data_IF_690897781235
#
_entry.id   IF_690897781235
#
_cell.length_a   1.000
_cell.length_b   1.000
_cell.length_c   1.000
_cell.angle_alpha   90.00
_cell.angle_beta   90.00
_cell.angle_gamma   90.00
#
_symmetry.space_group_name_H-M   'P 1'
#
loop_
_entity.id
_entity.type
_entity.pdbx_description
1 polymer ?
#
# COMPACT_ATOMS: atom_id res chain seq x y z
N UNK A 1 1.81 -34.02 -69.94
CA UNK A 1 0.82 -34.10 -68.39
C UNK A 1 1.61 -34.31 -67.06
N UNK A 2 1.39 -32.99 -66.62
CA UNK A 2 2.10 -33.06 -65.24
C UNK A 2 2.25 -31.78 -64.47
N UNK A 3 1.87 -30.75 -65.23
CA UNK A 3 2.68 -29.27 -64.89
C UNK A 3 1.31 -28.85 -63.53
N UNK A 4 0.30 -29.20 -63.75
CA UNK A 4 -1.15 -28.51 -63.09
C UNK A 4 -1.34 -29.46 -61.72
N UNK A 5 -0.83 -30.03 -61.20
CA UNK A 5 -1.26 -30.99 -60.14
C UNK A 5 -0.30 -30.15 -59.13
N UNK A 6 1.49 -29.94 -59.52
CA UNK A 6 2.18 -29.50 -58.84
C UNK A 6 1.75 -28.04 -57.96
N UNK A 7 1.39 -27.32 -59.21
CA UNK A 7 1.02 -25.87 -58.61
C UNK A 7 -0.05 -25.86 -57.41
N UNK A 8 -1.01 -27.00 -57.45
CA UNK A 8 -2.38 -26.54 -56.53
C UNK A 8 -1.89 -26.94 -55.14
N UNK A 9 -0.26 -28.37 -55.13
CA UNK A 9 -0.52 -28.47 -53.91
C UNK A 9 0.57 -27.42 -52.90
N UNK A 10 1.21 -26.58 -53.97
CA UNK A 10 1.96 -25.05 -53.63
C UNK A 10 1.14 -24.63 -52.85
N UNK A 11 -0.14 -23.79 -53.51
CA UNK A 11 -1.20 -23.35 -52.98
C UNK A 11 -1.97 -23.66 -51.87
N UNK A 12 -2.43 -24.54 -51.36
CA UNK A 12 -2.81 -25.15 -50.33
C UNK A 12 -1.95 -24.98 -49.29
N UNK A 13 -0.98 -25.40 -49.19
CA UNK A 13 0.27 -24.79 -48.31
C UNK A 13 0.78 -23.59 -47.60
N UNK A 14 0.60 -22.53 -48.92
CA UNK A 14 0.80 -21.35 -48.57
C UNK A 14 -0.49 -20.63 -47.85
N UNK A 15 -1.27 -21.29 -47.68
CA UNK A 15 -2.94 -20.63 -47.43
C UNK A 15 -2.83 -21.62 -46.09
N UNK A 16 -2.23 -23.12 -45.41
CA UNK A 16 -2.84 -23.67 -44.66
C UNK A 16 -1.71 -22.55 -43.46
N UNK A 17 -0.30 -22.45 -43.73
CA UNK A 17 0.49 -21.13 -43.03
C UNK A 17 0.34 -20.58 -42.30
N UNK A 18 -0.63 -19.32 -42.75
CA UNK A 18 -0.95 -18.05 -42.41
C UNK A 18 -2.13 -18.56 -41.32
N UNK A 19 -3.26 -19.26 -41.93
CA UNK A 19 -4.22 -19.90 -40.67
C UNK A 19 -3.07 -20.20 -39.72
N UNK A 20 -2.40 -21.37 -39.61
CA UNK A 20 -1.50 -21.51 -38.21
C UNK A 20 -1.49 -20.91 -37.59
N UNK A 21 -0.45 -19.36 -38.48
CA UNK A 21 -0.01 -18.35 -37.35
C UNK A 21 -0.94 -17.44 -36.70
N UNK A 22 -2.34 -17.59 -37.62
CA UNK A 22 -3.50 -16.96 -37.18
C UNK A 22 -4.12 -17.38 -35.67
N UNK A 23 -3.88 -18.70 -35.88
CA UNK A 23 -4.40 -20.01 -34.81
C UNK A 23 -3.64 -19.71 -33.81
N UNK A 24 -2.15 -19.87 -33.95
CA UNK A 24 -1.74 -19.79 -32.62
C UNK A 24 -1.29 -18.11 -32.03
N UNK A 25 -1.43 -17.39 -32.55
CA UNK A 25 -1.89 -15.75 -32.14
C UNK A 25 -2.95 -15.58 -31.02
N UNK A 26 -3.88 -15.94 -31.66
CA UNK A 26 -5.11 -16.40 -30.81
C UNK A 26 -5.18 -17.63 -29.56
N UNK A 27 -4.57 -18.01 -29.86
CA UNK A 27 -3.99 -19.19 -28.44
C UNK A 27 -2.71 -18.98 -27.69
N UNK A 28 -2.16 -17.99 -28.25
CA UNK A 28 -1.00 -17.40 -27.06
C UNK A 28 -1.69 -17.01 -26.01
N UNK A 29 -1.55 -17.79 -24.79
CA UNK A 29 -2.07 -17.11 -23.32
C UNK A 29 -1.32 -15.30 -23.13
N UNK A 30 -2.10 -14.44 -23.21
CA UNK A 30 -1.56 -13.23 -22.93
C UNK A 30 -0.50 -13.70 -21.74
N UNK A 31 0.60 -13.53 -22.06
CA UNK A 31 2.29 -13.81 -21.22
C UNK A 31 1.35 -11.93 -19.43
N UNK A 32 1.42 -12.71 -18.68
CA UNK A 32 1.62 -11.82 -17.58
C UNK A 32 2.26 -10.50 -18.21
N UNK A 33 1.95 -9.40 -17.71
CA UNK A 33 2.68 -7.90 -18.16
C UNK A 33 3.61 -7.90 -16.92
N UNK A 34 4.94 -8.25 -17.42
CA UNK A 34 5.93 -8.50 -16.11
C UNK A 34 6.14 -6.57 -15.85
N UNK A 35 6.17 -6.40 -14.68
CA UNK A 35 6.46 -5.00 -13.59
C UNK A 35 7.75 -4.92 -13.76
N UNK A 36 7.93 -3.52 -13.66
CA UNK A 36 9.51 -3.44 -12.74
C UNK A 36 9.76 -4.37 -11.84
N UNK A 37 11.07 -4.80 -11.21
CA UNK A 37 11.30 -5.85 -10.17
C UNK A 37 10.89 -7.28 -10.74
N UNK A 38 10.57 -7.20 -11.60
CA UNK A 38 10.42 -9.07 -12.01
C UNK A 38 9.11 -9.67 -11.06
N UNK A 39 8.34 -8.47 -10.25
CA UNK A 39 6.64 -8.77 -10.19
C UNK A 39 5.56 -8.89 -11.31
N UNK A 40 5.01 -10.22 -11.04
CA UNK A 40 4.00 -10.36 -12.23
C UNK A 40 2.74 -9.79 -11.40
N UNK A 41 1.80 -9.06 -12.46
CA UNK A 41 0.44 -8.50 -12.79
C UNK A 41 -0.42 -9.91 -12.24
N UNK A 42 -1.42 -9.54 -11.26
CA UNK A 42 -2.54 -10.46 -11.37
C UNK A 42 -3.42 -10.30 -12.54
N UNK A 43 -3.89 -11.11 -13.32
CA UNK A 43 -4.69 -10.59 -14.28
C UNK A 43 -5.91 -10.15 -13.82
N UNK A 44 -7.03 -9.08 -14.68
CA UNK A 44 -8.30 -9.73 -14.54
C UNK A 44 -8.87 -11.12 -14.46
N UNK A 45 -9.83 -11.73 -13.71
CA UNK A 45 -10.63 -12.79 -13.57
C UNK A 45 -11.86 -12.91 -13.95
N UNK A 46 -12.47 -13.75 -14.67
CA UNK A 46 -13.62 -13.63 -14.68
C UNK A 46 -14.37 -14.39 -13.17
N UNK A 47 -15.65 -14.20 -13.02
CA UNK A 47 -16.81 -14.34 -11.93
C UNK A 47 -16.37 -15.82 -11.58
N UNK A 48 -16.51 -16.82 -12.54
CA UNK A 48 -16.23 -18.37 -12.46
C UNK A 48 -15.03 -18.39 -11.90
N UNK A 49 -13.56 -18.06 -13.05
CA UNK A 49 -12.65 -18.19 -12.52
C UNK A 49 -12.39 -18.10 -11.10
N UNK A 50 -12.96 -16.71 -10.45
CA UNK A 50 -12.28 -16.17 -9.50
C UNK A 50 -12.67 -17.04 -8.14
N UNK A 51 -14.04 -17.25 -8.16
CA UNK A 51 -14.92 -18.31 -7.57
C UNK A 51 -14.55 -19.72 -6.84
N UNK A 52 -13.90 -19.99 -8.21
CA UNK A 52 -13.49 -21.70 -8.41
C UNK A 52 -12.05 -21.40 -7.66
N UNK A 53 -11.73 -20.64 -6.85
CA UNK A 53 -10.56 -20.50 -6.19
C UNK A 53 -10.69 -20.38 -4.82
N UNK A 54 -10.40 -21.23 -3.74
CA UNK A 54 -11.12 -21.83 -2.59
C UNK A 54 -10.04 -20.21 -1.85
N UNK A 55 -9.36 -19.79 -1.90
CA UNK A 55 -8.72 -18.97 -1.15
C UNK A 55 -9.25 -16.96 -1.81
N UNK A 56 -10.06 -16.97 -2.53
CA UNK A 56 -10.69 -15.94 -3.05
C UNK A 56 -11.57 -15.46 -1.84
N UNK A 57 -11.30 -13.81 -1.70
CA UNK A 57 -11.97 -13.16 -1.08
C UNK A 57 -11.89 -13.82 0.85
N UNK A 58 -11.07 -14.78 0.90
CA UNK A 58 -10.07 -15.06 2.34
C UNK A 58 -9.45 -14.28 2.92
N UNK A 59 -9.26 -14.10 4.13
CA UNK A 59 -8.70 -13.25 5.15
C UNK A 59 -6.60 -14.18 4.99
N UNK A 60 -5.52 -13.50 4.56
CA UNK A 60 -4.19 -13.47 4.34
C UNK A 60 -3.91 -12.78 5.37
N UNK A 61 -2.72 -13.47 5.63
CA UNK A 61 -1.11 -12.73 5.96
C UNK A 61 -0.47 -12.24 5.17
N UNK A 62 0.51 -13.17 3.79
CA UNK A 62 0.79 -12.68 2.85
C UNK A 62 0.38 -13.42 1.93
N UNK A 63 1.29 -12.90 0.58
CA UNK A 63 1.05 -13.29 -0.89
C UNK A 63 0.98 -14.83 -0.99
N UNK A 64 1.76 -15.69 -0.46
CA UNK A 64 1.74 -16.99 -0.58
C UNK A 64 1.16 -17.75 -0.08
N UNK A 65 0.04 -16.89 0.99
CA UNK A 65 -1.49 -17.69 1.44
C UNK A 65 -2.24 -18.05 0.31
N UNK A 66 -2.29 -16.97 -0.70
CA UNK A 66 -3.35 -17.06 -1.72
C UNK A 66 -3.20 -17.80 -3.39
N UNK A 67 -3.98 -18.43 -3.59
CA UNK A 67 -3.52 -19.23 -4.68
C UNK A 67 -3.51 -18.35 -5.88
N UNK A 68 -2.47 -18.95 -6.60
CA UNK A 68 -1.91 -17.90 -8.00
C UNK A 68 -3.48 -17.91 -8.77
N UNK A 69 -3.45 -16.55 -9.50
CA UNK A 69 -2.46 -15.16 -9.93
C UNK A 69 -3.19 -14.95 -8.30
N UNK A 70 -3.68 -15.31 -7.67
CA UNK A 70 -4.12 -14.10 -6.32
C UNK A 70 -3.13 -13.35 -6.16
N UNK A 71 -3.24 -12.32 -5.31
CA UNK A 71 -1.98 -11.60 -4.07
C UNK A 71 -2.81 -11.14 -3.09
N UNK A 72 -2.17 -10.98 -1.86
CA UNK A 72 -2.91 -10.24 -0.25
C UNK A 72 -3.17 -8.81 -0.54
N UNK A 73 -3.61 -8.41 -0.31
CA UNK A 73 -4.38 -6.61 -0.41
C UNK A 73 -4.54 -6.52 0.92
N UNK A 74 -4.61 -5.03 1.14
CA UNK A 74 -5.17 -4.28 2.12
C UNK A 74 -6.31 -3.30 1.92
N UNK A 75 -7.08 -3.74 2.20
CA UNK A 75 -8.62 -2.98 1.99
C UNK A 75 -8.65 -2.14 3.08
N UNK A 76 -8.25 -0.45 3.44
CA UNK A 76 -8.74 -0.10 4.24
C UNK A 76 -10.19 0.27 4.85
N UNK A 77 -10.93 0.56 3.80
CA UNK A 77 -12.72 -0.01 4.06
C UNK A 77 -13.09 -1.06 4.45
N UNK A 78 -12.52 -1.90 4.37
CA UNK A 78 -13.19 -3.66 5.55
C UNK A 78 -12.20 -3.82 6.41
N UNK A 79 -11.12 -2.85 6.56
CA UNK A 79 -10.10 -3.15 7.23
C UNK A 79 -9.08 -4.50 7.67
N UNK A 80 -9.41 -5.13 6.24
CA UNK A 80 -8.98 -6.33 6.09
C UNK A 80 -7.97 -7.06 5.26
N UNK A 81 -7.07 -7.78 5.47
CA UNK A 81 -6.50 -8.07 4.26
C UNK A 81 -6.61 -9.55 3.62
N UNK A 82 -6.87 -9.47 2.47
CA UNK A 82 -8.00 -10.66 1.74
C UNK A 82 -7.11 -10.65 0.02
N UNK A 83 -7.31 -12.26 -0.13
CA UNK A 83 -6.81 -12.49 -1.36
C UNK A 83 -7.66 -12.43 -2.22
N UNK A 84 -7.02 -12.10 -3.31
CA UNK A 84 -8.01 -11.26 -5.06
C UNK A 84 -6.90 -10.69 -6.02
N UNK A 85 -7.64 -10.86 -7.02
CA UNK A 85 -7.59 -10.37 -8.41
C UNK A 85 -6.93 -9.12 -8.96
N UNK A 86 -6.95 -8.63 -9.85
CA UNK A 86 -7.01 -7.07 -10.34
C UNK A 86 -8.68 -7.04 -10.61
N UNK A 87 -9.13 -5.85 -10.59
CA UNK A 87 -10.10 -5.20 -10.87
C UNK A 87 -10.10 -4.20 -12.29
N UNK A 88 -8.87 -4.14 -12.96
CA UNK A 88 -8.77 -3.14 -13.93
C UNK A 88 -7.59 -3.76 -14.74
N UNK A 89 -7.82 -3.59 -16.05
CA UNK A 89 -6.30 -3.83 -16.94
C UNK A 89 -5.81 -2.02 -17.12
N UNK A 90 -7.22 -0.93 -17.09
CA UNK A 90 -6.84 0.43 -17.95
C UNK A 90 -7.96 1.21 -17.00
N UNK A 91 -7.46 2.86 -17.12
CA UNK A 91 -8.33 3.75 -16.71
C UNK A 91 -9.57 3.44 -17.25
N UNK A 92 -9.88 3.12 -18.71
CA UNK A 92 -11.14 2.96 -19.03
C UNK A 92 -12.40 1.81 -18.65
N UNK A 93 -11.45 0.63 -18.28
CA UNK A 93 -12.07 -0.41 -17.16
C UNK A 93 -12.93 -0.02 -15.65
N UNK A 94 -12.53 1.57 -15.28
CA UNK A 94 -12.91 2.16 -14.40
C UNK A 94 -14.27 3.00 -14.26
N UNK A 95 -15.02 2.57 -12.93
CA UNK A 95 -15.93 4.07 -13.20
C UNK A 95 -15.54 5.29 -13.45
N UNK A 96 -16.55 6.20 -13.78
CA UNK A 96 -15.82 7.53 -13.95
C UNK A 96 -15.43 8.16 -12.54
N UNK A 97 -14.44 9.09 -12.52
CA UNK A 97 -13.71 9.69 -11.63
C UNK A 97 -12.85 8.36 -10.84
N UNK A 98 -12.81 7.51 -11.18
CA UNK A 98 -11.45 6.61 -10.72
C UNK A 98 -10.61 6.34 -12.02
N UNK A 99 -9.70 5.69 -11.08
CA UNK A 99 -8.28 5.58 -12.77
C UNK A 99 -7.42 3.80 -11.86
N UNK A 100 -7.25 3.26 -12.91
CA UNK A 100 -6.68 1.83 -12.54
C UNK A 100 -5.39 1.83 -11.57
N UNK A 101 -4.95 1.69 -10.96
CA UNK A 101 -3.68 1.78 -9.71
C UNK A 101 -3.38 0.53 -9.50
N UNK A 102 -2.02 0.26 -9.59
CA UNK A 102 -1.55 -1.00 -9.67
C UNK A 102 -0.68 -0.61 -7.95
N UNK A 103 -1.52 -1.93 -7.14
CA UNK A 103 -1.26 -1.77 -5.71
C UNK A 103 -0.27 -3.25 -4.73
N UNK A 104 1.09 -2.96 -4.19
CA UNK A 104 1.85 -3.70 -4.54
C UNK A 104 1.07 -4.42 -2.93
N UNK A 105 0.78 -5.89 -3.08
CA UNK A 105 1.24 -7.05 -2.46
C UNK A 105 1.97 -7.14 -1.20
N UNK A 106 1.28 -8.02 -0.10
CA UNK A 106 2.65 -8.29 0.99
C UNK A 106 3.23 -9.71 0.43
N UNK A 107 4.46 -9.52 0.85
CA UNK A 107 5.21 -11.04 0.68
C UNK A 107 5.61 -10.72 -1.04
N UNK A 108 6.01 -12.14 -1.41
CA UNK A 108 6.66 -12.39 -3.11
C UNK A 108 5.80 -12.84 -3.98
N UNK A 109 4.07 -12.09 -3.78
CA UNK A 109 3.00 -12.59 -4.34
C UNK A 109 3.25 -11.24 -5.44
N UNK A 110 2.15 -12.00 -6.56
CA UNK A 110 1.49 -10.87 -7.57
C UNK A 110 0.93 -9.39 -7.37
N UNK A 111 1.46 -8.20 -7.65
CA UNK A 111 0.58 -7.32 -7.73
C UNK A 111 -0.62 -7.26 -8.31
N UNK A 112 -1.68 -6.50 -7.62
CA UNK A 112 -2.83 -6.15 -8.14
C UNK A 112 -3.16 -5.20 -8.62
N UNK A 113 -4.29 -4.55 -9.60
CA UNK A 113 -4.69 -3.33 -10.09
C UNK A 113 -6.17 -3.46 -9.71
N UNK A 114 -6.33 -2.19 -8.96
CA UNK A 114 -7.99 -1.62 -8.39
C UNK A 114 -8.30 -0.45 -9.27
N UNK A 115 -9.62 0.17 -9.27
CA UNK A 115 -9.84 1.48 -9.41
C UNK A 115 -9.99 2.32 -8.56
N UNK A 116 -9.36 2.84 -8.20
CA UNK A 116 -9.16 4.18 -7.05
C UNK A 116 -9.71 5.13 -7.30
N UNK A 117 -10.42 6.10 -6.39
CA UNK A 117 -11.06 7.12 -6.59
C UNK A 117 -10.05 8.42 -6.86
N UNK A 118 -10.05 9.56 -7.70
CA UNK A 118 -9.64 10.35 -7.73
C UNK A 118 -9.91 11.36 -6.66
N UNK A 119 -8.51 11.56 -5.47
CA UNK A 119 -9.19 12.21 -4.73
C UNK A 119 -8.72 14.10 -4.62
N UNK A 120 -8.58 14.40 -3.27
CA UNK A 120 -8.42 15.77 -3.30
C UNK A 120 -6.85 16.03 -2.72
N UNK A 121 -6.49 14.92 -2.28
CA UNK A 121 -5.38 14.80 -1.52
C UNK A 121 -3.75 15.67 -2.41
N UNK A 122 -3.12 16.36 -2.06
CA UNK A 122 -2.19 16.99 -2.47
C UNK A 122 -0.76 16.20 -2.90
N UNK A 123 0.30 16.60 -3.81
CA UNK A 123 1.77 15.38 -3.87
C UNK A 123 2.30 16.07 -2.22
N UNK A 124 3.13 14.59 -1.38
CA UNK A 124 3.32 14.73 -0.09
C UNK A 124 2.10 14.94 1.23
N UNK A 125 1.07 14.74 0.67
CA UNK A 125 -0.16 14.31 1.44
C UNK A 125 0.14 12.63 1.92
N UNK A 126 -0.47 12.06 3.28
CA UNK A 126 -0.56 11.35 3.24
C UNK A 126 -2.24 10.66 2.60
N UNK A 127 -2.54 9.31 2.27
CA UNK A 127 -3.58 8.38 1.86
C UNK A 127 -3.74 7.37 2.37
N UNK A 128 -4.78 6.72 1.72
CA UNK A 128 -4.90 4.97 1.64
C UNK A 128 -4.64 4.59 0.21
N UNK A 129 -3.95 3.47 0.15
CA UNK A 129 -3.41 2.97 -1.25
C UNK A 129 -4.93 2.16 -1.56
N UNK A 130 -5.76 1.77 -0.79
CA UNK A 130 -7.22 1.77 -1.03
C UNK A 130 -8.32 2.39 -0.43
N UNK A 131 -8.50 3.78 -0.52
CA UNK A 131 -9.22 4.72 0.00
C UNK A 131 -11.09 3.91 -0.22
N UNK A 132 -11.57 4.44 0.72
CA UNK A 132 -13.27 4.60 0.74
C UNK A 132 -13.95 5.52 -0.14
N UNK A 133 -13.04 7.05 -0.13
CA UNK A 133 -13.72 8.32 -0.44
C UNK A 133 -12.56 8.91 -1.48
N UNK A 134 -13.34 10.05 -1.75
CA UNK A 134 -12.10 11.06 -2.31
C UNK A 134 -11.29 11.83 -1.26
N UNK A 135 -11.36 11.93 -0.14
CA UNK A 135 -11.15 12.81 0.91
C UNK A 135 -9.66 11.89 1.63
N UNK A 136 -9.53 10.40 0.83
CA UNK A 136 -8.53 9.82 1.28
C UNK A 136 -7.83 9.60 0.09
N UNK A 137 -8.08 9.68 -0.66
CA UNK A 137 -7.70 9.71 -1.90
C UNK A 137 -6.48 10.60 -2.86
N UNK A 138 -5.41 10.48 -3.32
CA UNK A 138 -4.69 10.98 -3.89
C UNK A 138 -5.66 11.95 -5.15
N UNK A 139 -4.92 12.97 -5.47
CA UNK A 139 -5.07 14.13 -6.91
C UNK A 139 -4.57 14.15 -7.95
N UNK A 140 -5.54 14.14 -8.97
CA UNK A 140 -5.27 13.83 -10.48
C UNK A 140 -3.55 13.71 -10.36
N UNK A 141 -3.16 12.28 -11.31
CA UNK A 141 -1.70 12.23 -11.72
C UNK A 141 -0.75 11.60 -10.39
N UNK A 142 -1.65 11.46 -9.04
CA UNK A 142 -0.94 11.41 -8.06
C UNK A 142 -0.96 9.58 -7.99
N UNK A 143 -0.30 8.86 -7.41
CA UNK A 143 -0.07 7.27 -6.83
C UNK A 143 -0.33 7.50 -5.19
N UNK A 144 -0.91 6.61 -4.62
CA UNK A 144 -0.85 6.45 -2.93
C UNK A 144 0.67 5.63 -3.09
N UNK A 145 1.58 5.86 -2.71
CA UNK A 145 3.24 4.72 -2.14
C UNK A 145 3.50 4.92 -1.37
N UNK A 146 4.47 3.84 -0.44
CA UNK A 146 5.16 4.07 0.37
C UNK A 146 4.41 3.12 1.37
N UNK A 147 4.82 2.53 2.75
CA UNK A 147 4.43 1.80 3.54
C UNK A 147 3.87 3.27 4.69
N UNK A 148 2.64 2.77 4.24
CA UNK A 148 1.55 4.12 4.84
C UNK A 148 0.80 5.16 4.01
N UNK A 149 1.29 5.18 3.19
CA UNK A 149 0.43 5.82 1.86
C UNK A 149 1.04 7.06 1.78
N UNK A 150 1.92 7.84 0.72
CA UNK A 150 2.00 8.98 0.49
C UNK A 150 1.60 9.05 -0.86
N UNK A 151 0.94 10.73 -1.16
CA UNK A 151 0.27 10.99 -2.48
C UNK A 151 1.85 11.58 -3.49
N UNK A 152 2.31 10.94 -4.40
CA UNK A 152 3.67 11.25 -4.75
C UNK A 152 3.39 11.17 -6.01
N UNK A 153 4.14 11.62 -6.83
CA UNK A 153 4.33 11.39 -8.66
C UNK A 153 5.34 10.71 -8.68
N UNK A 154 5.60 9.46 -9.76
CA UNK A 154 6.27 8.98 -10.07
C UNK A 154 7.90 9.63 -10.20
N UNK A 155 8.56 8.96 -10.09
CA UNK A 155 10.49 9.51 -10.35
C UNK A 155 11.39 8.27 -11.14
N UNK A 156 12.03 8.86 -11.72
CA UNK A 156 13.01 7.85 -12.41
C UNK A 156 14.28 8.10 -11.58
N UNK A 157 14.81 6.71 -10.90
CA UNK A 157 16.00 6.72 -10.00
C UNK A 157 16.92 7.25 -10.62
N UNK A 158 17.60 7.48 -11.31
CA UNK A 158 18.73 7.99 -11.70
C UNK A 158 18.94 9.20 -12.37
N UNK A 159 17.55 10.21 -12.70
CA UNK A 159 18.06 11.88 -12.16
C UNK A 159 18.13 12.49 -11.38
N UNK A 160 19.04 13.56 -11.18
CA UNK A 160 19.06 14.49 -9.82
C UNK A 160 18.01 15.57 -10.05
N UNK A 161 17.22 15.61 -10.98
CA UNK A 161 15.99 16.47 -11.46
C UNK A 161 15.04 16.39 -11.36
N UNK A 162 14.47 14.39 -10.78
CA UNK A 162 13.10 13.96 -11.12
C UNK A 162 11.85 14.41 -10.01
N UNK A 163 12.56 15.20 -9.23
CA UNK A 163 11.72 15.37 -7.84
C UNK A 163 11.91 16.96 -8.06
N UNK A 164 10.74 18.00 -7.31
CA UNK A 164 10.48 19.16 -7.46
C UNK A 164 11.26 19.34 -6.08
N UNK A 165 11.63 20.94 -5.71
CA UNK A 165 12.14 21.28 -4.57
C UNK A 165 11.30 21.06 -2.96
N UNK A 166 12.35 20.54 -2.53
CA UNK A 166 11.59 19.73 -1.27
C UNK A 166 10.98 18.06 -1.41
N UNK A 167 11.58 17.29 -2.25
CA UNK A 167 11.28 16.32 -2.62
C UNK A 167 12.10 15.31 -2.83
N UNK A 168 12.55 14.20 -2.38
CA UNK A 168 13.43 12.93 -2.83
C UNK A 168 13.18 11.99 -4.13
N UNK A 169 13.54 11.45 -4.70
CA UNK A 169 13.24 10.20 -5.58
C UNK A 169 13.65 8.88 -4.38
N UNK A 170 12.35 8.13 -4.17
CA UNK A 170 12.54 7.02 -3.18
C UNK A 170 12.14 5.91 -3.93
N UNK A 171 13.05 4.84 -3.38
CA UNK A 171 12.51 3.49 -3.56
C UNK A 171 11.42 3.02 -3.34
N UNK A 172 10.10 2.94 -3.43
CA UNK A 172 8.83 2.84 -3.33
C UNK A 172 8.16 1.70 -3.97
N UNK A 173 7.15 0.92 -3.54
CA UNK A 173 6.34 -0.14 -4.45
C UNK A 173 5.14 0.82 -4.61
N UNK A 174 4.43 0.17 -6.08
CA UNK A 174 4.89 -0.75 -7.02
C UNK A 174 6.02 0.02 -7.35
N UNK A 175 6.21 1.37 -8.00
CA UNK A 175 7.23 2.16 -8.78
C UNK A 175 8.11 3.76 -7.88
N UNK A 176 9.38 3.81 -7.74
CA UNK A 176 9.77 5.12 -7.09
C UNK A 176 9.05 5.85 -7.41
N UNK A 177 8.93 6.86 -6.46
CA UNK A 177 8.32 8.39 -6.15
C UNK A 177 9.09 9.27 -5.20
N UNK A 178 8.43 10.18 -5.64
CA UNK A 178 8.77 11.83 -5.05
C UNK A 178 8.17 11.37 -4.12
N UNK A 179 9.19 11.40 -2.52
CA UNK A 179 8.39 11.58 -1.00
C UNK A 179 8.96 13.03 -0.46
N UNK A 180 8.34 13.30 0.53
CA UNK A 180 8.50 14.41 0.85
C UNK A 180 10.07 14.75 1.59
N UNK A 181 10.87 15.88 1.93
CA UNK A 181 11.99 16.08 2.47
C UNK A 181 12.31 17.54 2.83
N UNK A 182 12.04 17.45 4.60
CA UNK A 182 12.12 18.78 5.07
C UNK A 182 13.49 18.79 5.52
N UNK A 183 14.61 18.19 5.46
CA UNK A 183 15.83 18.78 6.04
C UNK A 183 16.67 20.28 5.28
N UNK A 184 16.48 19.96 4.06
CA UNK A 184 16.87 21.70 3.31
C UNK A 184 16.26 23.10 4.19
N UNK A 185 14.20 23.01 4.54
CA UNK A 185 13.65 24.17 4.76
C UNK A 185 13.65 24.46 5.95
N UNK A 186 13.53 22.83 6.94
CA UNK A 186 13.45 22.60 7.88
C UNK A 186 12.00 23.30 7.74
N UNK A 187 11.14 22.94 9.30
CA UNK A 187 9.47 23.09 9.53
C UNK A 187 9.17 24.25 10.02
N UNK A 188 7.71 24.39 9.98
CA UNK A 188 7.19 25.34 10.28
C UNK A 188 7.28 25.74 12.17
N UNK A 189 6.87 27.16 12.49
CA UNK A 189 6.80 26.91 13.92
C UNK A 189 6.22 26.08 14.63
N UNK A 190 6.61 25.23 15.98
CA UNK A 190 5.62 23.90 16.45
C UNK A 190 5.45 22.54 15.70
N UNK A 191 6.33 22.75 14.84
CA UNK A 191 6.51 21.52 13.81
C UNK A 191 7.97 20.96 13.96
N UNK A 192 7.94 19.83 13.84
CA UNK A 192 9.74 18.61 13.40
C UNK A 192 9.40 18.09 12.53
N UNK A 193 10.95 18.39 11.72
CA UNK A 193 11.36 16.87 10.30
C UNK A 193 11.58 15.60 11.00
N UNK A 194 10.24 14.92 10.51
CA UNK A 194 10.28 13.30 11.35
C UNK A 194 10.39 12.30 10.02
N UNK A 195 11.70 11.35 9.88
CA UNK A 195 11.78 10.32 9.44
C UNK A 195 10.74 9.20 9.50
N UNK A 196 10.20 9.01 8.09
CA UNK A 196 8.64 8.12 7.95
C UNK A 196 9.45 7.02 7.67
N UNK A 197 8.61 5.55 7.88
CA UNK A 197 8.83 4.27 7.63
C UNK A 197 9.70 4.22 6.25
N UNK A 198 8.94 4.71 5.39
CA UNK A 198 9.03 5.29 4.00
C UNK A 198 10.35 5.85 3.38
N UNK A 199 10.94 6.21 4.48
CA UNK A 199 12.75 7.40 4.17
C UNK A 199 12.16 8.71 4.30
N UNK A 200 10.64 8.98 3.56
CA UNK A 200 10.08 10.24 3.79
C UNK A 200 10.96 11.07 4.61
N UNK A 201 10.41 12.44 4.19
CA UNK A 201 10.70 12.89 5.75
C UNK A 201 9.81 14.59 5.85
N UNK A 202 9.11 14.41 6.32
CA UNK A 202 8.19 15.42 6.56
C UNK A 202 7.92 16.47 7.71
N UNK A 203 7.28 17.67 7.81
CA UNK A 203 7.13 19.05 9.14
C UNK A 203 5.65 17.73 9.84
N UNK A 204 5.95 17.60 10.74
CA UNK A 204 4.52 17.20 11.56
C UNK A 204 4.58 17.70 13.26
N UNK A 205 3.72 17.77 13.74
CA UNK A 205 3.43 18.40 15.63
C UNK A 205 3.89 16.80 16.18
N UNK A 206 4.48 16.92 16.84
CA UNK A 206 5.01 15.51 17.16
C UNK A 206 4.08 15.45 18.91
N UNK A 207 3.41 14.30 18.94
CA UNK A 207 3.06 14.58 20.60
C UNK A 207 3.47 12.90 21.14
N UNK A 208 3.88 13.15 22.09
CA UNK A 208 4.63 12.13 23.28
C UNK A 208 6.24 12.53 23.00
N UNK A 209 6.80 11.12 23.37
CA UNK A 209 8.51 11.48 22.96
C UNK A 209 9.32 11.39 21.63
N UNK A 210 9.76 12.14 21.41
CA UNK A 210 10.36 11.96 19.62
C UNK A 210 11.05 10.99 20.14
N UNK A 211 10.88 9.92 19.90
CA UNK A 211 11.53 8.37 20.27
C UNK A 211 13.05 8.55 18.63
N UNK A 212 13.09 9.11 17.57
CA UNK A 212 14.05 8.96 16.92
C UNK A 212 14.76 10.83 17.11
N UNK A 213 15.32 11.45 17.83
CA UNK A 213 16.01 12.06 18.44
C UNK A 213 15.72 11.71 19.86
N UNK A 214 15.46 10.44 20.59
CA UNK A 214 15.98 10.02 21.54
C UNK A 214 16.09 8.46 21.42
N UNK A 215 17.53 7.90 21.43
CA UNK A 215 16.75 6.29 21.19
C UNK A 215 16.07 6.23 22.07
N UNK A 216 15.15 4.80 21.63
CA UNK A 216 14.71 4.18 22.74
C UNK A 216 15.19 3.12 23.98
N UNK A 217 15.06 3.58 24.82
CA UNK A 217 15.83 1.96 25.83
C UNK A 217 15.64 0.64 25.57
N UNK A 218 16.87 0.00 25.81
CA UNK A 218 16.85 -1.53 25.46
C UNK A 218 15.90 -1.99 25.57
N UNK A 219 15.14 -2.89 24.36
CA UNK A 219 14.22 -3.91 24.23
C UNK A 219 12.98 -3.12 24.23
N UNK A 220 12.93 -1.53 23.39
CA UNK A 220 11.73 -0.70 23.49
C UNK A 220 11.81 -0.70 21.87
N UNK A 221 10.97 -0.37 20.79
CA UNK A 221 11.34 0.22 19.75
C UNK A 221 10.44 1.68 19.81
N UNK A 222 10.67 2.31 18.76
CA UNK A 222 10.23 3.77 18.75
C UNK A 222 9.21 3.89 17.61
N UNK A 223 7.47 3.48 18.41
CA UNK A 223 6.63 3.46 17.62
C UNK A 223 5.63 4.85 17.07
N UNK A 224 6.03 5.00 15.79
CA UNK A 224 5.67 5.99 14.51
C UNK A 224 4.27 5.83 14.47
N UNK A 225 3.05 6.69 14.96
CA UNK A 225 1.41 6.22 14.49
C UNK A 225 1.52 7.72 13.75
N UNK A 226 0.99 7.37 12.52
CA UNK A 226 -0.04 8.48 12.16
C UNK A 226 -1.05 8.18 10.83
N UNK A 227 -1.64 9.17 10.96
CA UNK A 227 -2.83 8.24 10.15
C UNK A 227 -3.14 9.40 9.03
N UNK A 228 -3.71 9.31 7.66
CA UNK A 228 -4.35 10.58 6.78
C UNK A 228 -4.97 11.31 6.58
N UNK A 229 -6.08 11.09 8.18
CA UNK A 229 -6.83 12.25 8.61
C UNK A 229 -6.41 13.45 9.69
N UNK A 230 -5.03 12.90 9.67
CA UNK A 230 -4.43 14.17 10.53
C UNK A 230 -3.11 14.26 10.04
N UNK A 231 -2.77 14.57 8.62
CA UNK A 231 -1.22 14.94 7.99
C UNK A 231 -0.40 15.05 8.81
N UNK A 232 -0.96 16.32 9.63
CA UNK A 232 0.59 16.90 10.23
C UNK A 232 0.66 16.73 11.73
N UNK A 233 0.25 15.47 12.24
CA UNK A 233 -0.03 15.00 13.33
C UNK A 233 0.63 13.57 13.50
N UNK A 234 1.84 13.57 14.39
CA UNK A 234 2.24 12.40 14.40
C UNK A 234 2.40 12.10 16.22
N UNK A 235 2.01 10.86 16.16
CA UNK A 235 2.44 9.90 18.07
C UNK A 235 3.35 9.19 17.75
N UNK A 236 4.52 9.41 19.00
CA UNK A 236 5.57 9.00 19.25
C UNK A 236 5.49 8.35 20.37
N UNK A 237 6.18 7.17 20.73
CA UNK A 237 6.42 6.66 21.91
C UNK A 237 7.51 5.52 22.16
N UNK A 238 8.51 5.11 22.65
CA UNK A 238 9.20 4.10 23.29
C UNK A 238 8.24 3.05 23.67
N UNK A 239 7.88 1.99 22.73
CA UNK A 239 6.82 0.78 23.28
C UNK A 239 7.60 -0.86 23.21
N UNK A 240 6.86 -1.45 23.55
CA UNK A 240 7.71 -2.47 23.60
C UNK A 240 6.52 -3.52 23.13
N UNK A 241 6.94 -4.46 22.01
CA UNK A 241 5.42 -5.32 21.44
C UNK A 241 5.25 -6.02 22.59
N UNK A 242 4.29 -6.98 22.29
CA UNK A 242 3.15 -7.64 23.01
C UNK A 242 2.26 -8.54 22.01
N UNK A 243 1.99 -9.68 22.27
CA UNK A 243 1.40 -11.04 22.16
C UNK A 243 1.51 -12.04 22.04
N UNK A 244 1.60 -12.82 21.16
CA UNK A 244 1.69 -14.34 20.91
C UNK A 244 2.89 -14.62 20.91
N UNK A 245 3.68 -15.36 21.33
CA UNK A 245 5.44 -15.26 21.35
C UNK A 245 6.16 -14.52 22.13
N UNK A 246 5.29 -13.43 22.32
CA UNK A 246 6.19 -12.43 23.10
C UNK A 246 5.85 -11.91 24.66
N UNK A 247 6.70 -11.31 25.29
CA UNK A 247 6.59 -11.36 26.92
C UNK A 247 5.40 -10.34 26.62
N UNK A 248 4.88 -10.32 28.04
CA UNK A 248 3.89 -9.49 28.86
C UNK A 248 4.33 -8.17 28.91
N UNK A 249 3.35 -7.40 28.81
CA UNK A 249 3.57 -5.70 29.14
C UNK A 249 3.98 -5.35 30.68
N UNK A 250 4.54 -4.83 30.66
CA UNK A 250 4.70 -4.31 32.79
C UNK A 250 4.16 -3.65 32.88
N UNK A 251 4.06 -3.36 34.06
CA UNK A 251 3.03 -2.72 35.10
C UNK A 251 2.66 -1.88 35.13
N UNK A 252 0.98 -1.34 34.66
CA UNK A 252 0.58 -0.42 34.28
C UNK A 252 0.50 -0.50 32.67
N UNK A 253 0.62 -1.22 32.03
CA UNK A 253 0.65 -1.39 30.48
C UNK A 253 -0.71 -2.32 30.27
N UNK A 254 -1.24 -2.18 29.15
CA UNK A 254 -2.32 -2.96 28.55
C UNK A 254 -1.27 -3.77 26.82
N UNK A 255 -1.55 -4.80 26.78
CA UNK A 255 -1.64 -5.21 25.12
C UNK A 255 -2.15 -4.61 24.17
N UNK A 256 -2.35 -3.72 23.74
CA UNK A 256 -3.38 -3.13 22.67
C UNK A 256 -2.00 -2.88 21.03
N UNK A 257 -3.02 -3.61 20.03
CA UNK A 257 -2.61 -3.99 18.77
C UNK A 257 -0.96 -4.00 18.42
N UNK A 258 -0.68 -5.08 19.45
CA UNK A 258 0.47 -5.12 19.12
C UNK A 258 1.72 -4.62 20.27
N UNK A 259 1.08 -3.69 20.91
CA UNK A 259 2.01 -2.81 21.67
C UNK A 259 1.69 -2.74 22.56
N UNK A 260 2.53 -2.51 23.95
CA UNK A 260 2.83 -1.77 25.13
C UNK A 260 2.36 -0.50 25.44
N UNK A 261 0.66 -0.25 24.99
CA UNK A 261 0.01 1.22 25.89
C UNK A 261 0.00 1.24 26.97
N UNK A 262 -0.09 2.89 27.85
CA UNK A 262 -0.18 2.98 29.03
C UNK A 262 -1.83 2.66 28.93
N UNK A 263 -2.01 1.84 29.96
CA UNK A 263 -3.07 1.73 30.87
C UNK A 263 -3.87 3.14 31.16
N UNK A 264 -5.27 2.82 31.27
CA UNK A 264 -6.10 4.49 31.63
C UNK A 264 -7.61 4.10 31.95
N UNK A 265 -7.97 4.48 32.97
CA UNK A 265 -9.25 4.38 33.21
C UNK A 265 -9.90 6.15 32.40
N UNK A 266 -11.33 5.53 32.19
CA UNK A 266 -11.83 6.48 31.06
C UNK A 266 -12.38 7.55 32.32
N UNK A 267 -12.19 7.49 33.48
CA UNK A 267 -12.73 8.70 34.13
C UNK A 267 -11.84 9.84 34.48
N UNK A 268 -10.32 9.55 33.89
CA UNK A 268 -9.44 9.83 34.57
C UNK A 268 -8.81 10.79 33.16
N UNK A 269 -9.19 11.75 32.90
CA UNK A 269 -9.39 12.75 31.58
C UNK A 269 -7.88 13.27 30.91
N UNK A 270 -6.84 13.20 31.80
CA UNK A 270 -5.34 13.67 32.02
C UNK A 270 -4.63 12.29 32.15
N UNK A 271 -4.81 11.78 32.06
CA UNK A 271 -4.15 10.15 32.60
C UNK A 271 -2.74 10.08 31.49
N UNK A 272 -3.76 10.12 29.71
CA UNK A 272 -2.93 10.12 28.90
C UNK A 272 -2.19 11.31 28.26
N UNK A 273 -1.74 12.10 29.15
CA UNK A 273 -0.73 13.44 28.31
C UNK A 273 -2.23 13.86 26.90
N UNK A 274 -1.14 15.19 26.51
CA UNK A 274 -1.03 15.71 25.52
C UNK A 274 -1.85 15.25 24.09
N UNK A 275 -2.50 14.99 23.59
CA UNK A 275 -2.92 14.61 22.39
C UNK A 275 -3.49 12.86 22.11
N UNK A 276 -3.49 12.49 23.51
CA UNK A 276 -3.99 11.17 23.65
C UNK A 276 -5.08 11.24 24.57
N UNK A 277 -5.97 10.37 24.22
CA UNK A 277 -7.14 9.96 25.32
C UNK A 277 -7.26 8.39 25.00
N UNK A 278 -8.38 8.54 26.60
CA UNK A 278 -8.25 7.16 27.10
C UNK A 278 -9.58 6.50 26.60
N UNK A 279 -9.33 5.25 25.70
CA UNK A 279 -10.35 4.50 25.04
C UNK A 279 -10.21 3.23 24.50
N UNK A 280 -11.43 2.38 24.21
CA UNK A 280 -10.82 1.32 23.91
C UNK A 280 -10.57 1.48 22.59
N UNK A 281 -9.78 0.93 21.84
CA UNK A 281 -9.70 0.48 20.22
C UNK A 281 -10.83 -0.32 19.46
N UNK A 282 -11.16 -1.54 20.02
CA UNK A 282 -12.51 -2.17 20.18
C UNK A 282 -13.19 -2.76 21.26
N UNK A 283 -14.49 -3.00 21.28
CA UNK A 283 -14.77 -3.29 22.23
C UNK A 283 -14.95 -4.44 23.56
N UNK A 284 -14.05 -5.29 23.06
CA UNK A 284 -13.25 -6.54 23.46
C UNK A 284 -12.10 -5.73 23.88
N UNK A 285 -11.34 -5.03 23.64
CA UNK A 285 -9.69 -4.44 23.96
C UNK A 285 -9.84 -3.79 25.70
N UNK A 286 -9.00 -3.86 26.29
CA UNK A 286 -8.79 -2.91 27.39
C UNK A 286 -8.88 -1.85 26.94
N UNK A 287 -9.08 -0.56 28.11
CA UNK A 287 -8.55 0.96 27.82
C UNK A 287 -7.15 1.07 27.89
N UNK A 288 -6.73 1.92 26.97
CA UNK A 288 -5.30 2.22 26.85
C UNK A 288 -5.20 3.69 26.28
N UNK A 289 -4.15 4.57 26.53
CA UNK A 289 -4.11 5.56 26.05
C UNK A 289 -4.04 5.56 24.07
N UNK A 290 -5.20 6.00 23.63
CA UNK A 290 -4.72 5.85 21.93
C UNK A 290 -4.86 7.33 21.95
N UNK A 291 -3.80 7.60 20.52
CA UNK A 291 -3.53 8.99 19.92
C UNK A 291 -5.23 9.64 20.02
N UNK A 292 -5.43 11.02 19.83
CA UNK A 292 -6.56 11.81 19.95
C UNK A 292 -6.36 12.02 18.62
N UNK A 293 -6.90 11.93 17.56
CA UNK A 293 -7.51 11.66 16.18
C UNK A 293 -8.24 13.44 15.91
#
# INVERSE_FOLDING_TARGET
MNGRLMLGGLAGLLLALPLMFLLKGLLQPKLPESLPHGKQLSPVLDTEESTRRSTYRRECGLSQECEPPLGCVFDARIRSWYCTDSQCNTDVGCPEGQVCQSIATEGDGPWVRFCVPVGSRMEGERCYELPGDKDAACSAGLLCVGQGGWCARPCLSDTTEACPKGFFCARTLPEPACLPSCEERGCPSGQQCILQEDGGRACVEVYGDNCQQTPCPQGRQCDVEQVPEHPNKVWMACRERCGEGLPPCFEGRVCDGWRCKPACAPQEVTACGAGYRCEKRRPDRPYACQPDW
#
